data_IF_921132070310
#
_entry.id   IF_921132070310
#
_cell.length_a   1.000
_cell.length_b   1.000
_cell.length_c   1.000
_cell.angle_alpha   90.00
_cell.angle_beta   90.00
_cell.angle_gamma   90.00
#
_symmetry.space_group_name_H-M   'P 1'
#
loop_
_entity.id
_entity.type
_entity.pdbx_description
1 polymer ?
#
# COMPACT_ATOMS: atom_id res chain seq x y z
N UNK A 1 -1.40 5.95 1.06
CA UNK A 1 -1.12 5.66 2.68
C UNK A 1 -1.94 4.48 2.48
N UNK A 2 -1.25 3.13 3.76
CA UNK A 2 -2.41 2.59 4.62
C UNK A 2 -1.89 2.34 5.69
N UNK A 3 -2.84 2.15 6.73
CA UNK A 3 -2.91 2.08 7.49
C UNK A 3 -2.75 3.59 7.93
N UNK A 4 -2.01 4.48 8.89
CA UNK A 4 -1.27 5.60 8.68
C UNK A 4 0.18 5.77 8.57
N UNK A 5 0.57 4.62 7.55
CA UNK A 5 2.24 4.84 6.95
C UNK A 5 1.99 5.94 5.44
N UNK A 6 2.10 6.63 5.70
CA UNK A 6 2.38 8.17 4.97
C UNK A 6 3.78 8.15 4.07
N UNK A 7 4.07 8.92 2.74
CA UNK A 7 5.38 8.65 2.48
C UNK A 7 5.99 9.56 3.19
N UNK A 8 7.22 9.27 3.24
CA UNK A 8 8.67 10.14 3.84
C UNK A 8 8.24 9.92 5.68
N UNK A 9 6.94 9.12 6.58
CA UNK A 9 6.64 8.99 7.42
C UNK A 9 8.36 8.59 8.38
N UNK A 10 8.60 9.28 9.83
CA UNK A 10 9.53 8.12 10.35
C UNK A 10 8.71 6.14 10.95
N UNK A 11 7.49 6.48 10.49
CA UNK A 11 6.76 5.27 10.93
C UNK A 11 7.13 3.90 9.80
N UNK A 12 7.56 4.29 8.37
CA UNK A 12 7.88 3.39 7.39
C UNK A 12 9.76 3.19 7.89
N UNK A 13 10.17 3.58 8.63
CA UNK A 13 11.32 3.05 9.08
C UNK A 13 11.41 2.00 10.27
N UNK A 14 10.14 1.65 11.01
CA UNK A 14 10.60 0.53 11.89
C UNK A 14 10.17 -0.67 11.65
N UNK A 15 11.03 -0.95 12.38
CA UNK A 15 11.31 -2.37 12.12
C UNK A 15 10.89 -3.54 13.05
N UNK A 16 10.66 -2.40 14.54
CA UNK A 16 10.71 -3.71 16.01
C UNK A 16 9.18 -3.47 16.66
N UNK A 17 8.42 -2.62 16.05
CA UNK A 17 7.77 -2.57 17.17
C UNK A 17 6.08 -2.71 16.22
N UNK A 18 5.31 -3.62 16.55
CA UNK A 18 4.17 -3.99 15.79
C UNK A 18 2.71 -2.57 15.70
N UNK A 19 3.05 -1.64 16.52
CA UNK A 19 2.09 -0.61 16.42
C UNK A 19 3.35 0.38 16.94
N UNK A 20 2.61 1.66 16.54
CA UNK A 20 3.15 3.21 16.52
C UNK A 20 2.63 4.49 16.83
N UNK A 21 3.23 5.14 17.43
CA UNK A 21 2.65 6.59 17.33
C UNK A 21 3.25 6.89 16.01
N UNK A 22 2.53 7.71 14.68
CA UNK A 22 2.88 8.25 13.71
C UNK A 22 2.68 9.63 13.70
N UNK A 23 3.52 10.44 13.68
CA UNK A 23 3.54 11.88 13.15
C UNK A 23 3.39 12.26 11.89
N UNK A 24 2.36 12.81 11.14
CA UNK A 24 1.29 12.97 9.78
C UNK A 24 1.92 14.46 9.49
N UNK A 25 3.47 14.68 8.68
CA UNK A 25 3.85 15.93 8.75
C UNK A 25 2.24 17.04 7.93
N UNK A 26 1.98 16.39 6.49
CA UNK A 26 0.95 17.14 5.85
C UNK A 26 -0.48 17.12 6.39
N UNK A 27 -0.71 16.53 7.73
CA UNK A 27 -2.41 16.42 7.97
C UNK A 27 -1.62 17.21 9.82
N UNK A 28 -0.45 17.66 10.02
CA UNK A 28 0.03 18.11 11.71
C UNK A 28 -0.91 17.48 12.54
N UNK A 29 -0.90 15.66 12.70
CA UNK A 29 -1.84 15.09 13.38
C UNK A 29 -1.21 13.60 14.17
N UNK A 30 -0.92 13.38 15.15
CA UNK A 30 -0.33 11.98 15.77
C UNK A 30 -1.32 10.98 15.17
N UNK A 31 -1.10 10.10 15.04
CA UNK A 31 -2.07 9.03 14.40
C UNK A 31 -1.01 7.14 15.40
N UNK A 32 -2.10 6.86 15.87
CA UNK A 32 -1.77 5.47 16.22
C UNK A 32 -2.19 4.52 14.79
N UNK A 33 -0.70 3.81 14.52
CA UNK A 33 -0.93 3.21 13.47
C UNK A 33 -0.20 1.29 13.38
N UNK A 34 -0.44 0.67 12.99
CA UNK A 34 0.13 -0.92 12.59
C UNK A 34 0.97 -0.39 11.85
N UNK A 35 2.51 -1.05 12.11
CA UNK A 35 3.77 -1.08 11.13
C UNK A 35 3.39 -2.39 10.09
N UNK A 36 4.66 -2.38 9.11
CA UNK A 36 5.20 -3.59 8.12
C UNK A 36 5.18 -4.57 9.09
N UNK A 37 5.81 -4.81 9.89
CA UNK A 37 5.97 -5.97 10.83
C UNK A 37 5.11 -6.30 11.36
N UNK A 38 3.59 -5.81 11.62
CA UNK A 38 2.54 -6.24 12.00
C UNK A 38 1.82 -6.91 10.86
N UNK A 39 1.50 -6.19 10.08
CA UNK A 39 0.36 -6.38 8.79
C UNK A 39 1.21 -7.55 8.18
N UNK A 40 2.41 -7.67 7.75
CA UNK A 40 2.89 -8.60 7.02
C UNK A 40 2.91 -9.89 8.13
N UNK A 41 2.56 -10.22 9.09
CA UNK A 41 2.66 -11.61 9.43
C UNK A 41 1.12 -11.93 9.34
N UNK A 42 0.42 -11.08 8.90
CA UNK A 42 -1.26 -11.53 8.90
C UNK A 42 -0.94 -13.02 7.54
N UNK A 43 -1.95 -13.84 7.82
CA UNK A 43 -2.07 -14.88 7.10
C UNK A 43 -2.80 -14.52 5.99
N UNK A 44 -3.79 -13.19 5.96
CA UNK A 44 -4.41 -13.02 4.84
C UNK A 44 -4.34 -11.67 4.61
N UNK A 45 -3.85 -11.28 3.67
CA UNK A 45 -4.15 -9.20 3.02
C UNK A 45 -4.72 -9.24 2.52
N UNK A 46 -5.84 -8.10 2.66
CA UNK A 46 -6.70 -7.96 1.36
C UNK A 46 -6.49 -6.33 1.46
N UNK A 47 -6.39 -5.52 -0.05
CA UNK A 47 -6.16 -4.39 -0.15
C UNK A 47 -7.21 -3.96 -1.55
N UNK A 48 -8.35 -3.00 -0.24
CA UNK A 48 -9.10 -2.66 -1.27
C UNK A 48 -9.42 -1.13 -1.76
N UNK A 49 -9.37 -1.58 -3.04
CA UNK A 49 -9.29 0.28 -3.66
C UNK A 49 -10.32 0.34 -4.64
N UNK A 50 -11.43 1.33 -4.47
CA UNK A 50 -12.63 1.92 -5.19
C UNK A 50 -12.45 3.03 -5.54
N UNK A 51 -13.16 3.54 -6.54
CA UNK A 51 -13.46 4.55 -7.20
C UNK A 51 -12.07 5.72 -8.22
N UNK A 52 -12.68 6.11 -9.37
CA UNK A 52 -11.58 6.22 -10.27
C UNK A 52 -10.48 7.60 -9.90
N UNK A 53 -10.93 8.11 -8.73
CA UNK A 53 -9.33 9.14 -7.57
C UNK A 53 -8.61 8.02 -7.82
N UNK A 54 -8.62 7.08 -7.59
CA UNK A 54 -7.43 5.88 -7.17
C UNK A 54 -6.53 5.46 -8.21
N UNK A 55 -7.33 5.32 -9.72
CA UNK A 55 -6.69 5.20 -10.96
C UNK A 55 -5.13 5.25 -10.97
N UNK A 56 -4.75 6.43 -11.19
CA UNK A 56 -3.31 6.72 -11.50
C UNK A 56 -2.30 6.03 -10.60
N UNK A 57 -2.32 6.05 -9.15
CA UNK A 57 -2.01 6.02 -7.75
C UNK A 57 -1.94 3.90 -7.77
N UNK A 58 -2.92 3.61 -8.24
CA UNK A 58 -3.05 2.15 -7.96
C UNK A 58 -2.04 1.55 -9.45
N UNK A 59 -2.03 1.99 -10.90
CA UNK A 59 -1.13 1.91 -11.13
C UNK A 59 0.08 2.14 -10.98
N UNK A 60 0.25 3.06 -10.49
CA UNK A 60 1.72 3.92 -10.40
C UNK A 60 2.07 2.17 -9.00
N UNK A 61 1.53 2.34 -7.91
CA UNK A 61 1.93 1.03 -7.56
C UNK A 61 2.22 -0.32 -7.72
N UNK A 62 1.27 -0.58 -8.27
CA UNK A 62 1.48 -2.13 -9.08
C UNK A 62 2.10 -2.24 -10.59
N UNK A 63 2.42 -1.27 -11.15
CA UNK A 63 3.34 -1.01 -12.53
C UNK A 63 4.17 -0.55 -12.84
N UNK A 64 4.03 0.87 -11.56
CA UNK A 64 5.45 1.64 -11.63
C UNK A 64 6.89 1.25 -10.91
N UNK A 65 7.60 1.81 -11.01
CA UNK A 65 8.93 1.20 -9.99
C UNK A 65 8.53 1.63 -8.61
N UNK A 66 9.62 0.54 -8.27
CA UNK A 66 9.39 0.20 -6.16
C UNK A 66 10.09 1.27 -5.84
N UNK A 67 9.33 2.03 -5.30
CA UNK A 67 9.50 3.35 -4.89
C UNK A 67 8.61 3.34 -3.11
N UNK A 68 8.93 2.85 -2.38
CA UNK A 68 8.34 2.43 -1.08
C UNK A 68 8.19 3.85 -0.18
N UNK A 69 8.77 4.80 -0.09
CA UNK A 69 9.26 5.73 0.81
C UNK A 69 7.81 6.78 -0.46
N UNK A 70 7.99 6.28 -1.19
CA UNK A 70 7.15 7.56 -2.12
C UNK A 70 5.77 6.65 -2.27
N UNK A 71 6.01 5.22 -2.31
CA UNK A 71 4.05 4.55 -2.05
C UNK A 71 4.41 3.58 -1.17
N UNK A 72 4.39 3.47 0.16
CA UNK A 72 4.28 2.70 1.05
C UNK A 72 3.29 1.60 1.30
N UNK A 73 2.60 1.28 0.16
CA UNK A 73 2.07 0.52 -0.03
C UNK A 73 2.70 -0.68 -0.85
N UNK A 74 3.65 -0.50 -1.20
CA UNK A 74 4.28 -1.30 -1.94
C UNK A 74 5.41 -2.23 -1.10
N UNK A 75 5.13 -2.12 -0.11
CA UNK A 75 5.45 -2.73 1.15
C UNK A 75 4.56 -3.93 1.91
N UNK A 76 3.96 -4.25 1.27
CA UNK A 76 2.18 -4.64 2.01
C UNK A 76 2.36 -5.71 1.50
N UNK A 77 2.48 -7.35 2.18
CA UNK A 77 2.70 -8.25 1.66
C UNK A 77 3.92 -8.87 1.44
N UNK A 78 3.88 -10.18 1.47
CA UNK A 78 5.33 -11.47 0.93
C UNK A 78 5.22 -11.86 0.44
N UNK A 79 5.88 -12.55 0.38
CA UNK A 79 6.41 -14.01 -0.78
C UNK A 79 5.28 -15.09 -0.61
N UNK A 80 4.88 -14.90 1.03
CA UNK A 80 4.85 -16.48 1.80
C UNK A 80 3.27 -15.83 1.88
N UNK A 81 2.66 -14.36 1.84
CA UNK A 81 1.61 -13.82 2.16
C UNK A 81 1.55 -12.82 1.25
N UNK A 82 1.35 -12.79 0.13
CA UNK A 82 1.10 -11.92 -0.82
C UNK A 82 -0.29 -11.14 -0.72
N UNK A 83 -0.07 -9.77 -0.62
CA UNK A 83 -1.26 -9.39 -0.88
C UNK A 83 -2.24 -9.39 -1.80
N UNK A 84 -3.30 -9.80 -1.55
CA UNK A 84 -4.99 -9.43 -2.33
C UNK A 84 -5.33 -8.12 -2.61
N UNK A 85 -4.96 -7.65 -4.23
CA UNK A 85 -5.68 -6.63 -4.62
C UNK A 85 -7.06 -6.80 -4.91
N UNK A 86 -7.82 -5.90 -4.20
CA UNK A 86 -9.45 -6.49 -5.18
C UNK A 86 -9.72 -4.58 -5.42
N UNK A 87 -9.98 -4.22 -6.15
CA UNK A 87 -10.37 -2.80 -7.06
C UNK A 87 -11.48 -2.80 -7.69
N UNK A 88 -12.09 -2.02 -7.96
CA UNK A 88 -13.19 -1.67 -8.48
C UNK A 88 -12.21 -1.29 -10.30
N UNK A 89 -13.83 -1.48 -10.81
CA UNK A 89 -13.53 -1.48 -12.46
C UNK A 89 -12.39 0.73 -12.72
N UNK A 90 -13.46 1.05 -11.92
CA UNK A 90 -13.63 2.78 -12.06
C UNK A 90 -11.64 3.07 -11.75
N UNK A 91 -11.55 2.48 -10.28
CA UNK A 91 -9.71 2.31 -9.98
C UNK A 91 -9.25 1.26 -11.08
N UNK A 92 -8.97 -0.04 -11.59
CA UNK A 92 -8.63 -0.40 -12.29
C UNK A 92 -8.29 0.40 -13.82
N UNK A 93 -9.45 1.39 -14.41
CA UNK A 93 -8.81 1.31 -15.77
C UNK A 93 -7.56 1.91 -16.17
N UNK A 94 -6.48 2.23 -15.68
CA UNK A 94 -5.57 2.66 -16.32
C UNK A 94 -4.35 1.39 -16.07
N UNK A 95 -4.88 0.23 -15.39
CA UNK A 95 -3.90 -1.14 -15.29
C UNK A 95 -4.28 -1.57 -16.95
N UNK A 96 -2.95 -1.99 -17.16
CA UNK A 96 -2.48 -3.42 -18.36
C UNK A 96 -2.95 -4.47 -17.70
N UNK A 97 -3.63 -4.55 -19.15
CA UNK A 97 -4.27 -6.56 -18.71
C UNK A 97 -3.21 -7.66 -19.11
N UNK A 98 -2.96 -7.81 -18.26
CA UNK A 98 -1.72 -8.78 -18.64
C UNK A 98 -2.27 -9.95 -19.17
N UNK A 99 -3.57 -10.32 -19.06
CA UNK A 99 -4.17 -11.76 -19.53
C UNK A 99 -3.90 -11.61 -21.21
N UNK A 100 -4.27 -10.47 -22.10
CA UNK A 100 -4.65 -9.79 -22.93
C UNK A 100 -3.18 -9.74 -24.14
N UNK A 101 -2.12 -10.01 -23.27
CA UNK A 101 -0.61 -9.83 -24.09
C UNK A 101 0.10 -11.01 -24.69
N UNK A 102 -0.89 -12.37 -24.52
CA UNK A 102 -0.67 -13.96 -24.71
C UNK A 102 -1.21 -14.15 -25.68
N UNK A 103 -2.41 -13.30 -26.41
CA UNK A 103 -2.77 -13.94 -27.36
C UNK A 103 -2.59 -12.99 -29.16
#
# INVERSE_FOLDING_TARGET
HTASLFPWTDGLKNTEHLVISNYIPQKKVWRMSLTYKCINEASHIAIYVLGDNKATMVKKALEGPYTPDDLPIQRVGTVEHPATWIIDNAAARGLQDKHKQTR
#
